data_IF_131996075247
#
_entry.id   IF_131996075247
#
_cell.length_a   1.000
_cell.length_b   1.000
_cell.length_c   1.000
_cell.angle_alpha   90.00
_cell.angle_beta   90.00
_cell.angle_gamma   90.00
#
_symmetry.space_group_name_H-M   'P 1'
#
loop_
_entity.id
_entity.type
_entity.pdbx_description
1 polymer ?
#
# COMPACT_ATOMS: atom_id res chain seq x y z
N UNK A 1 21.34 2.01 -4.36
CA UNK A 1 20.03 0.83 -3.46
C UNK A 1 18.63 1.78 -3.87
N UNK A 2 17.71 0.17 -4.34
CA UNK A 2 16.38 0.88 -4.38
C UNK A 2 15.97 0.71 -3.50
N UNK A 3 14.76 1.47 -3.63
CA UNK A 3 13.38 1.26 -2.83
C UNK A 3 13.26 0.04 -2.13
N UNK A 4 12.93 -0.89 -3.20
CA UNK A 4 12.60 -2.18 -2.89
C UNK A 4 13.29 -3.57 -2.90
N UNK A 5 15.26 -3.10 -2.82
CA UNK A 5 15.86 -4.13 -2.50
C UNK A 5 16.14 -4.40 -0.94
N UNK A 6 15.00 -3.38 -0.37
CA UNK A 6 15.44 -3.82 1.18
C UNK A 6 13.69 -4.74 2.13
N UNK A 7 13.28 -4.71 0.32
CA UNK A 7 12.42 -5.61 0.98
C UNK A 7 12.70 -7.09 1.07
N UNK A 8 12.47 -7.96 1.95
CA UNK A 8 12.87 -9.42 2.11
C UNK A 8 12.35 -10.38 0.35
N UNK A 9 13.23 -11.35 0.34
CA UNK A 9 12.83 -12.34 -0.82
C UNK A 9 11.80 -12.97 -0.70
N UNK A 10 10.52 -13.53 0.26
CA UNK A 10 10.23 -14.00 0.26
C UNK A 10 8.78 -12.86 0.38
N UNK A 11 8.39 -11.72 1.21
CA UNK A 11 8.05 -10.57 0.60
C UNK A 11 7.80 -10.36 -0.99
N UNK A 12 8.93 -10.15 -1.36
CA UNK A 12 8.94 -10.11 -2.83
C UNK A 12 8.38 -11.14 -3.59
N UNK A 13 8.39 -12.31 -3.18
CA UNK A 13 7.51 -13.33 -3.78
C UNK A 13 6.22 -13.30 -3.65
N UNK A 14 5.89 -12.98 -2.95
CA UNK A 14 4.44 -12.73 -2.23
C UNK A 14 3.61 -12.00 -3.59
N UNK A 15 4.71 -10.76 -3.11
CA UNK A 15 3.93 -9.29 -4.33
C UNK A 15 3.74 -9.82 -5.73
N UNK A 16 4.78 -10.69 -5.98
CA UNK A 16 4.42 -11.43 -7.88
C UNK A 16 3.39 -12.34 -7.64
N UNK A 17 3.31 -12.96 -6.66
CA UNK A 17 2.04 -14.23 -6.60
C UNK A 17 0.72 -13.29 -6.68
N UNK A 18 0.60 -12.60 -5.56
CA UNK A 18 -0.73 -11.27 -5.70
C UNK A 18 -1.08 -11.13 -7.11
N UNK A 19 -0.11 -10.16 -7.15
CA UNK A 19 0.00 -9.05 -8.70
C UNK A 19 -0.63 -10.29 -9.54
N UNK A 20 -0.09 -11.59 -10.08
CA UNK A 20 -0.16 -11.88 -10.93
C UNK A 20 -1.21 -13.18 -11.11
N UNK A 21 -2.46 -12.55 -10.37
CA UNK A 21 -3.62 -13.60 -9.65
C UNK A 21 -4.72 -12.14 -9.47
N UNK A 22 -4.38 -11.00 -9.69
CA UNK A 22 -5.06 -9.92 -9.48
C UNK A 22 -5.66 -9.93 -10.86
N UNK A 23 -7.12 -9.37 -11.53
CA UNK A 23 -7.37 -9.07 -12.48
C UNK A 23 -6.80 -7.37 -12.89
N UNK A 24 -7.35 -7.11 -13.95
CA UNK A 24 -6.65 -5.52 -14.56
C UNK A 24 -7.57 -5.00 -13.84
N UNK A 25 -8.84 -4.31 -13.37
CA UNK A 25 -9.30 -3.58 -12.20
C UNK A 25 -8.31 -3.01 -11.09
N UNK A 26 -8.27 -4.39 -10.30
CA UNK A 26 -7.81 -4.59 -9.22
C UNK A 26 -6.04 -3.74 -9.43
N UNK A 27 -5.51 -3.92 -10.28
CA UNK A 27 -3.68 -3.70 -11.11
C UNK A 27 -4.39 -2.30 -10.84
N UNK A 28 -5.51 -1.68 -11.70
CA UNK A 28 -5.09 -0.41 -11.75
C UNK A 28 -5.85 0.44 -9.98
N UNK A 29 -6.18 -0.39 -9.42
CA UNK A 29 -6.90 0.56 -8.59
C UNK A 29 -5.24 0.91 -7.89
N UNK A 30 -4.52 -0.71 -7.36
CA UNK A 30 -3.47 -0.50 -6.80
C UNK A 30 -2.89 0.81 -7.20
N UNK A 31 -2.27 0.95 -8.35
CA UNK A 31 -1.28 1.69 -9.47
C UNK A 31 -1.86 3.44 -8.72
N UNK A 32 -2.95 3.18 -8.99
CA UNK A 32 -3.38 4.67 -8.88
C UNK A 32 -3.60 4.88 -7.23
N UNK A 33 -3.59 4.21 -6.13
CA UNK A 33 -3.44 4.24 -5.00
C UNK A 33 -2.49 4.93 -5.03
N UNK A 34 -1.02 3.92 -5.10
CA UNK A 34 0.42 4.05 -5.39
C UNK A 34 0.87 5.81 -5.63
N UNK A 35 0.01 5.90 -7.50
CA UNK A 35 0.61 7.69 -7.71
C UNK A 35 -0.32 8.62 -6.83
N UNK A 36 -1.19 8.61 -6.53
CA UNK A 36 -1.76 9.52 -5.54
C UNK A 36 -0.93 9.36 -4.17
N UNK A 37 -0.67 8.43 -3.09
CA UNK A 37 0.79 8.88 -2.22
C UNK A 37 1.94 8.88 -3.33
N UNK A 38 2.33 8.72 -3.95
CA UNK A 38 3.61 9.44 -3.93
C UNK A 38 3.45 10.80 -4.87
N UNK A 39 2.59 11.64 -5.23
CA UNK A 39 2.27 12.48 -5.43
C UNK A 39 2.12 13.44 -4.47
N UNK A 40 2.17 13.34 -2.95
CA UNK A 40 1.84 13.52 -1.58
C UNK A 40 3.08 13.54 -0.94
N UNK A 41 3.54 12.26 -0.57
CA UNK A 41 4.39 11.87 -0.33
C UNK A 41 6.04 12.05 -0.61
N UNK A 42 6.10 12.59 -2.65
CA UNK A 42 7.18 12.86 -2.81
C UNK A 42 7.62 11.30 -3.97
N UNK A 43 7.87 11.47 -4.96
CA UNK A 43 8.48 10.47 -5.93
C UNK A 43 10.36 9.90 -5.69
N UNK A 44 10.83 10.63 -4.96
CA UNK A 44 11.74 10.65 -4.23
C UNK A 44 12.44 9.23 -4.05
N UNK A 45 13.55 8.59 -3.28
CA UNK A 45 13.48 7.31 -2.84
C UNK A 45 13.21 7.24 -1.46
N UNK A 46 13.14 8.19 -0.82
CA UNK A 46 12.62 8.38 0.10
C UNK A 46 10.49 8.10 0.46
N UNK A 47 10.23 8.24 -0.68
CA UNK A 47 8.37 8.08 -1.10
C UNK A 47 8.41 6.74 -1.83
N UNK A 48 9.41 6.60 -2.31
CA UNK A 48 9.20 5.08 -2.93
C UNK A 48 9.77 3.75 -1.58
N UNK A 49 10.18 4.53 -0.57
CA UNK A 49 10.35 3.60 0.49
C UNK A 49 9.69 3.42 1.39
N UNK A 50 8.91 4.37 1.79
CA UNK A 50 7.55 4.38 2.07
C UNK A 50 6.29 3.64 1.20
N UNK A 51 6.54 3.42 0.07
CA UNK A 51 5.50 2.82 -0.58
C UNK A 51 5.73 1.52 -0.26
N UNK A 52 7.25 1.12 -0.79
CA UNK A 52 7.74 -0.17 -0.39
C UNK A 52 7.17 -1.26 1.54
N UNK A 53 7.14 -0.17 2.12
CA UNK A 53 6.96 -0.31 3.28
C UNK A 53 5.80 -0.78 3.72
N UNK A 54 4.88 -0.11 3.26
CA UNK A 54 3.47 -0.14 3.34
C UNK A 54 2.75 -1.35 2.53
N UNK A 55 3.71 -1.81 1.16
CA UNK A 55 3.49 -3.26 0.47
C UNK A 55 3.64 -4.14 1.29
N UNK A 56 4.94 -3.96 2.08
CA UNK A 56 5.44 -4.72 3.10
C UNK A 56 4.59 -5.31 4.22
N UNK A 57 3.84 -4.77 4.75
CA UNK A 57 2.79 -4.66 5.74
C UNK A 57 1.61 -5.19 5.22
N UNK A 58 1.15 -4.80 4.34
CA UNK A 58 0.13 -5.43 3.53
C UNK A 58 0.36 -6.63 2.87
N UNK A 59 1.43 -7.14 2.90
CA UNK A 59 1.95 -8.45 2.01
C UNK A 59 1.76 -9.44 3.35
N UNK A 60 2.50 -8.75 3.96
CA UNK A 60 3.12 -9.31 5.74
C UNK A 60 1.30 -9.76 6.65
N UNK A 61 0.32 -8.95 6.65
CA UNK A 61 -1.00 -9.11 6.99
C UNK A 61 -1.75 -10.27 6.47
N UNK A 62 -1.53 -10.56 5.16
CA UNK A 62 -2.08 -11.63 4.74
C UNK A 62 -3.21 -11.25 3.69
N UNK A 63 -3.29 -9.82 3.42
CA UNK A 63 -4.05 -9.44 1.73
C UNK A 63 -3.56 -10.31 0.53
N UNK A 64 -4.45 -10.83 0.22
CA UNK A 64 -4.88 -11.52 -1.45
C UNK A 64 -4.73 -10.13 -2.50
N UNK A 65 -5.23 -9.14 -2.12
CA UNK A 65 -5.03 -7.64 -3.20
C UNK A 65 -4.26 -6.77 -2.93
N UNK A 66 -3.40 -6.54 -3.83
CA UNK A 66 -2.41 -5.04 -3.77
C UNK A 66 -3.58 -3.70 -3.43
N UNK A 67 -4.76 -4.12 -4.21
CA UNK A 67 -5.58 -3.03 -4.08
C UNK A 67 -6.09 -2.60 -3.07
N UNK A 68 -5.66 -3.14 -1.48
CA UNK A 68 -6.11 -3.19 -0.43
C UNK A 68 -5.20 -2.04 0.15
N UNK A 69 -3.75 -1.40 -0.70
CA UNK A 69 -2.52 -0.50 -0.07
C UNK A 69 -3.35 0.61 0.35
N UNK A 70 -4.36 0.92 0.45
CA UNK A 70 -4.64 2.65 0.94
C UNK A 70 -4.98 2.34 2.14
N UNK A 71 -5.19 0.89 2.45
CA UNK A 71 -5.94 0.66 4.20
C UNK A 71 -4.72 0.94 5.08
N UNK A 72 -3.47 0.22 4.62
CA UNK A 72 -2.92 -0.22 5.71
C UNK A 72 -1.88 1.04 5.42
N UNK A 73 -2.29 2.69 5.21
CA UNK A 73 -1.05 3.69 5.42
C UNK A 73 -1.36 3.84 6.30
N UNK A 74 -2.29 3.94 7.08
CA UNK A 74 -2.81 4.64 8.73
C UNK A 74 -1.81 3.16 9.78
N UNK A 75 -2.50 2.23 9.14
CA UNK A 75 -1.50 0.70 10.23
C UNK A 75 0.35 1.08 10.12
N UNK A 76 0.77 1.47 8.98
CA UNK A 76 1.90 1.46 8.83
C UNK A 76 2.35 3.01 10.19
N UNK A 77 1.44 3.85 10.14
CA UNK A 77 1.55 5.07 10.72
C UNK A 77 1.82 4.81 12.53
N UNK A 78 0.77 4.20 12.89
CA UNK A 78 0.71 3.81 14.12
C UNK A 78 1.73 3.20 14.34
N UNK A 79 2.44 2.38 14.08
CA UNK A 79 3.40 1.25 14.27
C UNK A 79 4.84 1.84 14.08
N UNK A 80 5.41 2.79 13.13
CA UNK A 80 6.19 3.71 12.72
C UNK A 80 6.51 4.96 13.41
N UNK A 81 7.47 5.76 13.63
CA UNK A 81 7.89 7.02 13.62
C UNK A 81 7.73 6.93 12.01
N UNK A 82 7.01 7.99 11.19
CA UNK A 82 6.81 8.29 10.07
C UNK A 82 7.83 9.74 9.98
N UNK A 83 8.66 9.25 10.13
CA UNK A 83 10.48 10.07 9.94
C UNK A 83 9.92 12.06 9.72
N UNK A 84 9.74 12.88 9.77
CA UNK A 84 9.15 14.01 9.17
C UNK A 84 8.18 13.85 8.12
N UNK A 85 7.06 13.25 7.93
CA UNK A 85 6.20 12.97 6.73
C UNK A 85 4.85 12.57 7.58
N UNK A 86 4.56 12.76 8.44
CA UNK A 86 3.92 12.19 9.50
C UNK A 86 2.07 12.75 8.54
N UNK A 87 2.41 14.37 8.73
CA UNK A 87 1.09 14.93 8.11
C UNK A 87 1.08 14.68 6.45
N UNK A 88 2.16 14.36 5.53
CA UNK A 88 1.81 14.11 4.19
C UNK A 88 1.14 12.57 4.51
N UNK A 89 1.72 11.89 5.32
CA UNK A 89 1.06 10.21 5.24
C UNK A 89 -0.59 10.32 5.72
N UNK A 90 -0.70 11.43 6.62
CA UNK A 90 -2.32 11.54 6.92
C UNK A 90 -3.39 12.15 5.27
N UNK A 91 -2.45 13.41 5.04
CA UNK A 91 -3.42 13.78 3.58
C UNK A 91 -3.17 12.66 2.80
N UNK A 92 -2.77 11.92 2.68
CA UNK A 92 -2.36 10.91 1.51
C UNK A 92 -3.41 9.56 1.97
N UNK A 93 -3.66 9.11 3.26
CA UNK A 93 -4.85 8.51 3.88
C UNK A 93 -6.28 8.76 3.42
N UNK A 94 -6.39 9.88 3.61
CA UNK A 94 -7.30 11.00 3.51
C UNK A 94 -7.71 11.08 2.05
N UNK A 95 -7.13 11.39 1.34
CA UNK A 95 -7.38 11.19 -0.32
C UNK A 95 -7.41 9.98 -0.89
N UNK A 96 -6.80 8.72 -0.46
CA UNK A 96 -7.26 7.62 -0.73
C UNK A 96 -8.41 7.19 -0.21
N UNK A 97 -8.72 7.01 0.81
CA UNK A 97 -10.25 6.95 1.43
C UNK A 97 -11.03 7.52 0.42
N UNK A 98 -10.92 8.59 -0.01
CA UNK A 98 -12.19 9.52 -1.11
C UNK A 98 -12.05 8.67 -2.53
N UNK A 99 -10.20 8.48 -3.10
CA UNK A 99 -10.72 7.60 -3.94
C UNK A 99 -11.22 5.99 -3.72
N UNK A 100 -11.45 5.19 -2.96
CA UNK A 100 -11.37 3.74 -2.38
C UNK A 100 -13.43 4.35 -2.23
N UNK A 101 -13.67 5.40 -1.46
CA UNK A 101 -15.39 5.47 -1.48
C UNK A 101 -15.36 5.95 -3.46
N UNK A 102 -15.36 6.78 -3.57
CA UNK A 102 -15.25 7.14 -4.79
C UNK A 102 -15.72 6.14 -6.13
N UNK A 103 -14.83 4.91 -6.28
CA UNK A 103 -14.94 3.25 -6.79
C UNK A 103 -15.12 2.15 -6.37
N UNK A 104 -16.04 2.48 -5.25
CA UNK A 104 -16.69 1.84 -4.06
C UNK A 104 -15.68 0.40 -3.56
N UNK A 105 -14.55 0.27 -3.56
CA UNK A 105 -13.49 -0.03 -2.98
C UNK A 105 -13.77 -0.13 -1.50
N UNK A 106 -13.62 -1.88 -0.93
CA UNK A 106 -13.64 -2.29 0.11
C UNK A 106 -13.13 -1.12 1.05
N UNK A 107 -13.43 -0.73 2.50
CA UNK A 107 -13.52 -0.30 3.27
C UNK A 107 -12.38 -0.96 4.46
N UNK A 108 -12.70 -1.87 4.08
CA UNK A 108 -11.99 -3.74 5.22
C UNK A 108 -11.00 -4.13 4.29
N UNK A 109 -9.91 -4.87 4.89
CA UNK A 109 -9.06 -5.30 4.45
C UNK A 109 -9.76 -6.80 3.95
N UNK A 110 -9.73 -7.22 2.74
CA UNK A 110 -9.77 -8.81 2.41
C UNK A 110 -9.29 -9.81 3.39
N UNK A 111 -10.05 -9.50 4.44
CA UNK A 111 -9.40 -10.99 5.72
C UNK A 111 -10.84 -12.34 5.32
N UNK A 112 -10.74 -12.95 4.59
CA UNK A 112 -11.67 -14.21 5.01
C UNK A 112 -10.46 -15.18 5.82
N UNK A 113 -10.55 -14.97 6.99
CA UNK A 113 -9.62 -15.49 8.39
C UNK A 113 -10.17 -17.27 7.66
N UNK A 114 -9.58 -17.90 7.28
CA UNK A 114 -9.58 -19.40 7.23
C UNK A 114 -8.99 -19.77 8.00
N UNK A 115 -9.73 -20.14 9.16
CA UNK A 115 -9.12 -21.16 10.77
C UNK A 115 -8.78 -22.46 9.69
#
# INVERSE_FOLDING_TARGET
>A
MGAFEKLDSSTKKKMVEIWAKMDEEDKNHFVDQVALALSIWGCDDAGKLLVARVIGTLVGNGSKTLADFGLYIDEYLEGNSAEGRREKMERASGIIARYRLKNALSSVPHKDLEL
#
